data_IF_366789202828
#
_entry.id   IF_366789202828
#
_cell.length_a   1.000
_cell.length_b   1.000
_cell.length_c   1.000
_cell.angle_alpha   90.00
_cell.angle_beta   90.00
_cell.angle_gamma   90.00
#
_symmetry.space_group_name_H-M   'P 1'
#
loop_
_entity.id
_entity.type
_entity.pdbx_description
1 polymer ?
#
# COMPACT_ATOMS: atom_id res chain seq x y z
N UNK A 1 -6.74 24.41 -23.08
CA UNK A 1 -5.80 23.78 -24.06
C UNK A 1 -4.57 23.54 -23.70
N UNK A 2 -3.60 22.51 -23.33
CA UNK A 2 -2.21 21.79 -23.36
C UNK A 2 -1.60 22.86 -23.86
N UNK A 3 -0.31 22.72 -23.72
CA UNK A 3 1.03 23.27 -24.24
C UNK A 3 0.95 22.67 -25.40
N UNK A 4 1.36 20.62 -25.05
CA UNK A 4 1.65 19.88 -25.93
C UNK A 4 0.35 18.97 -26.29
N UNK A 5 -0.76 19.72 -26.63
CA UNK A 5 -1.74 18.89 -26.47
C UNK A 5 -1.94 18.22 -28.15
N UNK A 6 -1.32 18.88 -29.38
CA UNK A 6 -0.98 18.21 -30.73
C UNK A 6 0.05 17.04 -30.54
N UNK A 7 0.53 17.51 -29.81
CA UNK A 7 2.24 16.41 -29.64
C UNK A 7 1.52 15.00 -28.91
N UNK A 8 0.40 15.47 -28.16
CA UNK A 8 0.02 13.99 -27.27
C UNK A 8 -1.25 13.40 -28.20
N UNK A 9 -1.72 13.88 -28.82
CA UNK A 9 -2.40 13.13 -30.20
C UNK A 9 -1.97 12.78 -31.15
N UNK A 10 -0.82 13.17 -31.34
CA UNK A 10 -0.16 12.59 -32.49
C UNK A 10 0.81 11.31 -31.69
N UNK A 11 1.24 11.48 -30.66
CA UNK A 11 1.99 10.16 -30.04
C UNK A 11 0.49 9.08 -29.68
N UNK A 12 -0.14 9.17 -29.04
CA UNK A 12 -1.66 7.88 -28.84
C UNK A 12 -2.13 7.93 -29.99
N UNK A 13 -2.05 8.26 -31.14
CA UNK A 13 -2.34 8.29 -32.21
C UNK A 13 -1.19 6.55 -32.58
N UNK A 14 -0.19 7.25 -32.62
CA UNK A 14 1.21 6.56 -33.32
C UNK A 14 1.46 5.38 -32.19
N UNK A 15 1.13 5.06 -31.17
CA UNK A 15 1.49 3.97 -30.34
C UNK A 15 0.12 2.82 -30.72
N UNK A 16 -0.99 3.47 -31.87
CA UNK A 16 -1.88 2.12 -32.04
C UNK A 16 -2.96 2.79 -31.41
N UNK A 17 -3.36 3.52 -31.01
CA UNK A 17 -4.73 4.40 -30.19
C UNK A 17 -4.94 3.89 -28.97
N UNK A 18 -5.59 4.45 -27.92
CA UNK A 18 -6.37 4.81 -26.80
C UNK A 18 -6.52 2.94 -26.36
N UNK A 19 -7.48 2.32 -27.52
CA UNK A 19 -7.65 0.96 -27.34
C UNK A 19 -6.37 -0.01 -27.36
N UNK A 20 -5.24 0.61 -27.73
CA UNK A 20 -3.85 -0.39 -27.65
C UNK A 20 -2.83 0.06 -26.88
N UNK A 21 -3.17 0.72 -25.85
CA UNK A 21 -2.38 1.24 -24.39
C UNK A 21 -3.50 0.65 -23.18
N UNK A 22 -2.42 -0.02 -22.67
CA UNK A 22 -2.90 -0.70 -20.92
C UNK A 22 -2.43 -0.25 -20.48
N UNK A 23 -1.35 0.29 -20.01
CA UNK A 23 -1.34 1.49 -18.94
C UNK A 23 0.02 2.80 -19.41
N UNK A 24 -0.02 3.29 -18.99
CA UNK A 24 0.92 4.63 -19.08
C UNK A 24 1.70 4.96 -17.97
N UNK A 25 3.04 4.74 -17.98
CA UNK A 25 3.93 5.71 -16.85
C UNK A 25 4.77 6.39 -17.02
N UNK A 26 5.56 7.47 -16.36
CA UNK A 26 6.35 8.30 -16.85
C UNK A 26 8.15 8.04 -16.14
N UNK A 27 8.76 8.82 -16.39
CA UNK A 27 9.69 9.24 -15.40
C UNK A 27 10.33 10.57 -15.67
N UNK A 28 10.97 11.20 -15.14
CA UNK A 28 11.77 12.34 -15.95
C UNK A 28 11.94 12.76 -17.10
N UNK A 29 12.20 11.81 -17.83
CA UNK A 29 12.32 11.62 -19.69
C UNK A 29 11.52 11.50 -20.43
N UNK A 30 11.19 10.34 -20.03
CA UNK A 30 10.30 9.19 -20.55
C UNK A 30 9.27 8.53 -20.28
N UNK A 31 7.78 8.82 -21.41
CA UNK A 31 6.71 8.53 -21.16
C UNK A 31 7.16 6.85 -21.46
N UNK A 32 6.33 6.04 -20.66
CA UNK A 32 6.19 4.32 -20.46
C UNK A 32 4.68 3.69 -21.07
N UNK A 33 4.91 3.50 -21.98
CA UNK A 33 3.59 2.40 -22.32
C UNK A 33 3.89 0.99 -22.58
N UNK A 34 2.90 0.39 -21.52
CA UNK A 34 2.42 -0.65 -21.61
C UNK A 34 1.37 -1.31 -22.72
N UNK A 35 1.65 -1.73 -23.73
CA UNK A 35 1.07 -2.03 -25.22
C UNK A 35 0.23 -3.20 -25.22
N UNK A 36 -0.79 -3.27 -25.37
CA UNK A 36 -1.35 -4.57 -26.19
C UNK A 36 -0.52 -5.69 -27.12
N UNK A 37 -0.47 -4.18 -28.02
CA UNK A 37 0.27 -5.47 -29.03
C UNK A 37 1.19 -3.91 -29.64
N UNK A 38 2.56 -4.30 -29.40
CA UNK A 38 3.75 -3.59 -30.33
C UNK A 38 3.46 -3.35 -31.51
N UNK A 39 3.29 -4.29 -32.32
CA UNK A 39 3.19 -3.83 -33.73
C UNK A 39 2.40 -3.07 -34.48
N UNK A 40 1.29 -2.65 -33.88
CA UNK A 40 0.43 -1.68 -33.79
C UNK A 40 1.12 -0.16 -33.82
N UNK A 41 2.49 -0.07 -32.90
CA UNK A 41 2.93 1.07 -32.78
C UNK A 41 3.87 1.74 -33.97
N UNK A 42 4.22 2.59 -34.32
CA UNK A 42 4.45 3.32 -35.76
C UNK A 42 6.14 4.23 -34.95
N UNK A 43 6.83 3.16 -34.73
CA UNK A 43 7.84 3.36 -34.31
C UNK A 43 8.81 4.21 -35.11
N UNK A 44 9.30 4.07 -35.93
CA UNK A 44 10.21 5.17 -37.15
C UNK A 44 9.28 6.25 -37.45
N UNK A 45 7.85 6.65 -37.33
CA UNK A 45 6.78 8.00 -37.12
C UNK A 45 6.97 8.80 -35.81
N UNK A 46 7.13 7.67 -35.11
CA UNK A 46 7.25 8.20 -33.45
C UNK A 46 8.93 8.66 -33.17
N UNK A 47 9.78 8.04 -33.71
CA UNK A 47 11.40 8.81 -33.83
C UNK A 47 11.68 10.21 -34.37
N UNK A 48 11.04 10.34 -35.66
CA UNK A 48 11.11 11.24 -36.20
C UNK A 48 9.23 12.79 -36.07
N UNK A 49 9.26 12.70 -34.93
CA UNK A 49 7.76 13.53 -34.79
C UNK A 49 9.10 14.69 -33.86
N UNK A 50 8.77 16.13 -34.25
CA UNK A 50 9.25 17.19 -33.18
C UNK A 50 8.75 16.92 -31.73
N UNK A 51 9.60 17.57 -31.01
CA UNK A 51 9.58 16.80 -29.37
C UNK A 51 9.82 15.27 -29.17
N UNK A 52 9.76 14.42 -29.88
CA UNK A 52 10.41 13.01 -29.43
C UNK A 52 12.19 12.92 -30.27
N UNK A 53 12.50 12.98 -28.51
CA UNK A 53 14.31 12.41 -29.19
C UNK A 53 14.81 10.71 -29.39
N UNK A 54 13.83 9.85 -29.12
CA UNK A 54 14.38 8.66 -29.76
C UNK A 54 12.60 7.69 -29.01
N UNK A 55 12.76 6.62 -29.03
CA UNK A 55 11.59 5.37 -29.28
C UNK A 55 12.85 4.28 -28.63
N UNK A 56 11.99 3.80 -27.51
CA UNK A 56 13.07 2.74 -27.27
C UNK A 56 12.36 1.07 -26.16
N UNK A 57 12.11 0.33 -26.86
CA UNK A 57 11.40 -0.90 -26.36
C UNK A 57 12.40 -1.54 -25.35
N UNK A 58 12.20 -1.79 -23.81
CA UNK A 58 12.86 -2.42 -22.41
C UNK A 58 12.16 -2.36 -21.56
N UNK A 59 12.23 -3.80 -20.80
CA UNK A 59 11.41 -4.30 -19.44
C UNK A 59 10.25 -4.36 -20.35
N UNK A 60 9.84 -5.09 -21.69
CA UNK A 60 8.39 -5.05 -21.95
C UNK A 60 7.35 -3.90 -21.63
N UNK A 61 7.90 -2.39 -21.89
CA UNK A 61 7.31 -1.26 -22.09
C UNK A 61 8.20 -0.80 -23.26
N UNK A 62 6.65 -0.19 -23.90
CA UNK A 62 7.46 0.86 -24.82
C UNK A 62 7.75 1.89 -24.33
N UNK A 63 8.59 2.90 -25.04
CA UNK A 63 9.57 4.05 -24.16
C UNK A 63 9.41 5.51 -25.24
N UNK A 64 8.65 6.44 -25.53
CA UNK A 64 8.65 7.15 -26.24
C UNK A 64 9.59 8.52 -25.11
N UNK A 65 11.24 8.61 -25.58
CA UNK A 65 11.97 9.87 -25.47
C UNK A 65 11.57 11.15 -25.73
N UNK A 66 11.52 11.97 -24.65
CA UNK A 66 10.77 13.27 -24.94
C UNK A 66 12.15 14.09 -24.43
N UNK A 67 12.41 14.03 -23.52
CA UNK A 67 13.10 15.07 -22.20
C UNK A 67 12.35 15.65 -21.22
N UNK A 68 13.07 16.43 -20.62
CA UNK A 68 12.29 17.48 -19.60
C UNK A 68 11.43 17.44 -19.29
N UNK A 69 10.28 17.88 -20.63
CA UNK A 69 9.42 18.24 -20.47
C UNK A 69 8.15 17.38 -20.45
N UNK A 70 8.36 15.40 -20.08
CA UNK A 70 7.53 15.06 -20.06
C UNK A 70 6.12 14.79 -19.06
N UNK A 71 7.16 15.36 -17.79
CA UNK A 71 5.91 15.84 -16.85
C UNK A 71 4.52 16.42 -17.13
N UNK A 72 4.90 17.64 -18.18
CA UNK A 72 3.80 18.44 -18.71
C UNK A 72 3.16 17.42 -20.07
N UNK A 73 4.06 16.94 -20.97
CA UNK A 73 3.35 16.19 -21.87
C UNK A 73 2.16 14.89 -21.46
N UNK A 74 2.85 14.48 -20.19
CA UNK A 74 2.06 13.02 -19.66
C UNK A 74 0.37 13.49 -19.44
N UNK A 75 0.31 15.45 -18.88
CA UNK A 75 -0.86 15.50 -18.67
C UNK A 75 -1.50 15.74 -19.98
N UNK A 76 -1.25 16.26 -20.88
CA UNK A 76 -1.91 16.20 -22.19
C UNK A 76 -2.23 14.95 -22.58
N UNK A 77 -1.57 14.21 -22.92
CA UNK A 77 -1.30 12.46 -22.70
C UNK A 77 -2.99 11.90 -22.43
N UNK A 78 -2.87 12.00 -20.84
CA UNK A 78 -3.82 11.48 -20.15
C UNK A 78 -5.08 12.08 -20.55
N UNK A 79 -5.29 13.37 -20.69
CA UNK A 79 -6.65 13.90 -21.36
C UNK A 79 -6.59 13.58 -22.57
N UNK A 80 -5.91 13.31 -23.56
CA UNK A 80 -6.51 12.36 -24.79
C UNK A 80 -6.93 11.08 -24.84
N UNK A 81 -6.12 10.01 -23.77
CA UNK A 81 -6.45 9.04 -23.46
C UNK A 81 -7.84 9.06 -22.46
N UNK A 82 -7.55 9.79 -21.61
CA UNK A 82 -8.87 9.99 -20.90
C UNK A 82 -8.82 9.13 -19.96
N UNK A 83 -9.77 8.76 -18.93
CA UNK A 83 -9.56 6.82 -18.07
C UNK A 83 -9.18 5.98 -18.65
N UNK A 84 -7.72 5.71 -18.92
CA UNK A 84 -8.03 4.00 -19.05
C UNK A 84 -8.14 3.29 -17.87
N UNK A 85 -9.03 2.19 -18.30
CA UNK A 85 -9.13 1.06 -17.00
C UNK A 85 -8.07 0.57 -16.69
N UNK A 86 -7.98 -0.01 -15.50
CA UNK A 86 -6.86 -0.20 -14.74
C UNK A 86 -6.77 -2.04 -14.98
N UNK A 87 -5.38 -1.87 -16.20
CA UNK A 87 -5.08 -3.16 -16.36
C UNK A 87 -4.22 -3.96 -15.10
N UNK A 88 -5.16 -4.44 -14.99
CA UNK A 88 -4.49 -5.66 -13.50
C UNK A 88 -3.42 -6.27 -14.62
N UNK A 89 -2.12 -6.09 -13.95
CA UNK A 89 -1.21 -7.42 -14.63
C UNK A 89 -1.47 -8.69 -14.25
N UNK A 90 -1.63 -9.23 -15.36
CA UNK A 90 -2.01 -10.71 -15.69
C UNK A 90 -0.56 -11.46 -15.90
N UNK A 91 0.46 -11.55 -15.28
CA UNK A 91 1.11 -12.31 -14.96
C UNK A 91 0.72 -13.69 -14.84
N UNK A 92 1.00 -15.01 -15.13
CA UNK A 92 0.37 -16.18 -14.79
C UNK A 92 0.17 -16.57 -13.51
N UNK A 93 -1.19 -16.61 -13.39
CA UNK A 93 -1.89 -16.87 -11.76
C UNK A 93 -0.95 -17.89 -11.03
N UNK A 94 0.29 -17.59 -10.61
CA UNK A 94 0.65 -19.08 -9.38
C UNK A 94 -0.03 -19.17 -8.55
N UNK A 95 -0.09 -20.26 -7.99
CA UNK A 95 -0.37 -20.78 -6.43
C UNK A 95 -1.05 -19.89 -5.92
N UNK A 96 -2.08 -20.45 -4.89
CA UNK A 96 -2.91 -19.44 -4.27
C UNK A 96 -1.73 -18.57 -3.26
N UNK A 97 -0.64 -19.20 -2.66
CA UNK A 97 0.61 -18.67 -2.27
C UNK A 97 1.48 -17.53 -3.12
N UNK A 98 1.37 -17.59 -4.56
CA UNK A 98 1.70 -16.88 -5.10
C UNK A 98 0.75 -15.35 -5.27
N UNK A 99 -0.31 -15.75 -5.25
CA UNK A 99 -1.07 -14.39 -5.75
C UNK A 99 -0.98 -13.88 -4.10
N UNK A 100 -0.68 -14.57 -2.81
CA UNK A 100 -1.02 -14.10 -1.63
C UNK A 100 0.03 -12.96 -1.11
N UNK A 101 1.89 -13.73 -1.79
CA UNK A 101 2.80 -13.35 -1.84
C UNK A 101 2.59 -11.54 -2.53
N UNK A 102 2.19 -11.92 -3.76
CA UNK A 102 1.83 -10.97 -5.01
C UNK A 102 0.71 -9.44 -4.35
N UNK A 103 0.48 -10.14 -3.14
CA UNK A 103 -0.88 -9.18 -2.60
C UNK A 103 -0.23 -8.33 -1.78
N UNK A 104 0.69 -9.21 -0.69
CA UNK A 104 1.31 -8.27 0.42
C UNK A 104 2.58 -7.15 -0.48
N UNK A 105 2.94 -8.06 -1.49
CA UNK A 105 4.15 -7.16 -2.21
C UNK A 105 3.95 -6.02 -2.54
N UNK A 106 2.57 -6.11 -3.40
CA UNK A 106 1.97 -4.16 -4.07
C UNK A 106 1.95 -3.86 -2.67
N UNK A 107 1.07 -4.27 -1.68
CA UNK A 107 0.66 -3.38 -0.53
C UNK A 107 2.19 -2.77 -0.10
N UNK A 108 3.11 -3.15 0.35
CA UNK A 108 4.33 -3.55 0.57
C UNK A 108 5.19 -2.36 0.22
N UNK A 109 5.22 -2.49 -1.31
CA UNK A 109 6.55 -2.52 -2.33
C UNK A 109 6.42 -0.49 -1.90
N UNK A 110 5.13 0.56 -1.83
CA UNK A 110 5.64 1.94 -1.84
C UNK A 110 5.98 2.35 -0.64
N UNK A 111 5.35 1.60 0.80
CA UNK A 111 5.88 2.23 1.77
C UNK A 111 7.59 1.33 1.93
N UNK A 112 7.92 0.80 1.26
CA UNK A 112 9.41 0.26 1.58
C UNK A 112 10.22 1.33 1.98
N UNK A 113 10.40 2.57 1.19
CA UNK A 113 11.46 3.20 1.72
C UNK A 113 11.58 4.43 2.62
N UNK A 114 9.97 4.37 3.16
CA UNK A 114 9.82 5.12 4.41
C UNK A 114 9.82 4.30 6.08
N UNK A 115 9.43 2.60 5.50
CA UNK A 115 10.01 1.66 6.28
C UNK A 115 11.69 2.03 6.13
N UNK A 116 12.40 1.85 5.50
CA UNK A 116 13.78 1.53 5.58
C UNK A 116 14.26 3.73 5.99
N UNK A 117 13.98 4.66 6.25
CA UNK A 117 13.99 5.53 6.61
C UNK A 117 13.78 5.36 7.94
N UNK A 118 12.21 4.89 8.60
CA UNK A 118 12.03 4.90 10.09
C UNK A 118 13.29 3.87 10.98
N UNK A 119 13.39 2.81 9.86
CA UNK A 119 14.39 2.28 10.74
C UNK A 119 15.89 2.56 10.77
N UNK A 120 16.50 3.14 9.64
CA UNK A 120 17.31 4.10 9.76
C UNK A 120 17.57 4.93 10.94
N UNK A 121 16.73 5.71 10.96
CA UNK A 121 16.56 6.91 12.01
C UNK A 121 16.29 6.06 13.85
N UNK A 122 16.07 5.05 13.91
CA UNK A 122 16.02 3.96 14.42
C UNK A 122 17.29 3.99 15.65
N UNK A 123 17.72 2.62 14.29
CA UNK A 123 19.14 2.94 14.58
C UNK A 123 20.15 4.33 14.73
N UNK A 124 20.02 4.88 14.54
CA UNK A 124 21.08 6.45 14.63
C UNK A 124 20.42 6.42 16.25
N UNK A 125 19.28 6.41 16.47
CA UNK A 125 18.75 7.00 17.99
C UNK A 125 19.42 6.20 19.03
N UNK A 126 19.65 4.65 18.50
CA UNK A 126 20.39 3.52 19.40
C UNK A 126 21.47 3.51 19.54
N UNK A 127 22.50 4.19 18.56
CA UNK A 127 23.67 4.39 18.58
C UNK A 127 23.78 5.66 19.25
N UNK A 128 23.77 7.16 18.86
CA UNK A 128 22.95 7.88 19.44
C UNK A 128 22.95 7.76 21.39
N UNK A 129 21.90 6.61 21.43
CA UNK A 129 21.89 6.79 23.02
C UNK A 129 22.76 5.79 23.56
N UNK A 130 23.75 4.79 22.83
CA UNK A 130 24.20 3.64 24.15
C UNK A 130 25.83 5.22 23.92
N UNK A 131 26.15 5.94 22.66
CA UNK A 131 26.97 6.49 22.99
C UNK A 131 27.18 8.08 23.40
N UNK A 132 26.25 8.43 24.04
CA UNK A 132 25.64 9.82 24.74
C UNK A 132 25.11 9.33 26.56
N UNK A 133 24.98 8.18 26.77
CA UNK A 133 24.66 7.65 28.06
C UNK A 133 23.16 8.41 28.61
N UNK A 134 22.98 7.83 29.77
CA UNK A 134 21.42 7.86 30.27
C UNK A 134 21.05 8.79 30.36
N UNK A 135 21.71 9.98 30.22
CA UNK A 135 21.10 11.62 30.70
C UNK A 135 20.75 11.41 29.13
N UNK A 136 21.16 11.36 27.75
CA UNK A 136 20.73 11.43 26.50
C UNK A 136 18.96 10.46 26.62
N UNK A 137 19.33 9.79 26.61
CA UNK A 137 18.16 8.61 26.91
C UNK A 137 16.81 9.35 27.06
N UNK A 138 17.67 9.93 28.92
CA UNK A 138 16.59 10.58 29.51
C UNK A 138 15.92 12.09 28.79
N UNK A 139 16.28 12.33 27.39
CA UNK A 139 16.79 14.16 27.42
C UNK A 139 15.32 14.06 25.96
N UNK A 140 15.22 15.40 25.90
CA UNK A 140 13.94 16.05 24.92
C UNK A 140 14.37 15.56 23.71
N UNK A 141 15.62 16.06 23.52
CA UNK A 141 16.32 15.12 22.26
C UNK A 141 16.36 14.04 21.77
N UNK A 142 16.66 12.92 22.24
CA UNK A 142 16.17 11.73 22.22
C UNK A 142 14.64 11.02 22.18
N UNK A 143 13.59 12.06 22.80
CA UNK A 143 12.11 12.08 22.37
C UNK A 143 11.93 12.30 21.14
N UNK A 144 12.36 13.01 20.86
CA UNK A 144 11.91 13.62 18.88
C UNK A 144 13.36 12.61 17.95
N UNK A 145 14.36 12.02 18.33
CA UNK A 145 14.75 11.33 17.40
C UNK A 145 14.02 9.76 17.34
N UNK A 146 13.44 9.12 18.88
CA UNK A 146 12.75 7.68 19.12
C UNK A 146 11.50 8.41 18.58
N UNK A 147 10.76 9.26 18.51
CA UNK A 147 9.15 9.81 17.90
C UNK A 147 9.54 9.69 16.41
N UNK A 148 10.63 10.39 15.44
CA UNK A 148 11.13 9.94 14.06
C UNK A 148 10.61 9.07 13.50
N UNK A 149 11.31 8.36 14.26
CA UNK A 149 11.44 6.23 13.67
C UNK A 149 9.74 5.78 14.22
N UNK A 150 9.69 5.90 15.52
CA UNK A 150 7.97 5.37 15.87
C UNK A 150 6.71 5.78 15.23
N UNK A 151 7.02 7.18 14.67
CA UNK A 151 5.95 7.48 14.42
C UNK A 151 5.62 6.52 13.07
N UNK A 152 6.16 6.22 12.31
CA UNK A 152 5.98 4.80 10.82
C UNK A 152 5.41 3.88 11.79
N UNK A 153 6.27 3.06 12.64
CA UNK A 153 6.00 1.94 13.22
C UNK A 153 4.28 1.53 13.98
N UNK A 154 4.50 2.63 14.79
CA UNK A 154 3.11 2.74 15.70
C UNK A 154 2.07 3.00 14.56
N UNK A 155 2.39 4.18 13.22
CA UNK A 155 0.67 4.48 12.80
C UNK A 155 1.05 3.41 11.64
N UNK A 156 1.78 2.45 11.54
CA UNK A 156 1.90 1.65 10.37
C UNK A 156 0.82 0.93 9.89
N UNK A 157 -0.69 0.75 10.46
CA UNK A 157 -1.83 0.17 9.63
C UNK A 157 -1.90 1.42 9.26
N UNK A 158 -1.83 2.61 9.30
CA UNK A 158 -2.71 3.59 8.85
C UNK A 158 -1.86 3.72 7.21
N UNK A 159 -0.62 3.69 7.17
CA UNK A 159 0.33 3.45 5.87
C UNK A 159 -0.45 2.43 5.00
N UNK A 160 0.00 1.16 5.61
CA UNK A 160 -1.44 -0.13 4.31
C UNK A 160 -2.65 0.40 4.72
N UNK A 161 -3.37 0.84 5.18
CA UNK A 161 -4.41 1.07 5.27
C UNK A 161 -4.67 1.76 3.30
N UNK A 162 -3.80 2.92 3.28
CA UNK A 162 -3.96 3.50 2.27
C UNK A 162 -3.20 2.77 1.19
N UNK A 163 -2.42 2.47 1.00
CA UNK A 163 -2.11 0.81 0.08
C UNK A 163 -2.08 -0.03 -0.41
N UNK A 164 -3.09 -0.63 0.77
CA UNK A 164 -4.29 -1.76 0.55
C UNK A 164 -5.42 -1.40 -0.41
N UNK A 165 -6.45 -0.37 0.02
CA UNK A 165 -7.20 0.31 -0.44
C UNK A 165 -6.71 0.50 -1.65
N UNK A 166 -5.96 0.85 -2.08
CA UNK A 166 -5.24 1.43 -3.37
C UNK A 166 -4.85 0.10 -4.21
N UNK A 167 -4.51 -1.09 -3.96
CA UNK A 167 -4.87 -2.64 -4.16
C UNK A 167 -5.22 -3.08 -4.24
N UNK A 168 -6.92 -2.90 -3.52
CA UNK A 168 -7.88 -3.27 -3.58
C UNK A 168 -9.24 -3.09 -4.53
N UNK A 169 -8.29 -1.69 -5.13
CA UNK A 169 -9.51 -0.61 -6.18
C UNK A 169 -10.29 -0.06 -4.96
N UNK A 170 -10.53 0.45 -3.86
CA UNK A 170 -11.15 0.97 -3.37
C UNK A 170 -10.51 2.53 -2.69
N UNK A 171 -11.22 3.50 -2.48
CA UNK A 171 -10.75 5.16 -2.32
C UNK A 171 -9.57 4.28 -0.35
N UNK A 172 -8.65 5.26 -0.85
CA UNK A 172 -7.20 5.22 -0.17
C UNK A 172 -7.72 6.00 1.31
N UNK A 173 -8.28 7.16 1.31
CA UNK A 173 -8.44 7.78 2.81
C UNK A 173 -9.65 7.30 3.40
N UNK A 174 -10.59 6.50 2.76
CA UNK A 174 -11.35 5.72 3.32
C UNK A 174 -10.53 4.51 4.51
N UNK A 175 -9.69 3.91 3.59
CA UNK A 175 -8.84 2.78 4.07
C UNK A 175 -7.96 3.16 5.43
N UNK A 176 -7.46 4.89 5.51
CA UNK A 176 -6.86 4.97 6.19
C UNK A 176 -7.69 5.17 7.66
N UNK A 177 -8.63 5.77 7.40
CA UNK A 177 -9.91 6.21 8.34
C UNK A 177 -10.29 4.95 9.37
N UNK A 178 -10.32 3.54 8.33
CA UNK A 178 -10.31 2.59 9.08
C UNK A 178 -9.51 2.37 10.33
N UNK A 179 -8.13 2.59 9.45
CA UNK A 179 -7.02 2.21 10.18
C UNK A 179 -7.06 2.81 10.98
N UNK A 180 -7.02 4.35 11.15
CA UNK A 180 -7.04 4.97 12.57
C UNK A 180 -7.83 4.70 13.64
N UNK A 181 -9.00 4.25 13.19
CA UNK A 181 -9.82 3.40 14.42
C UNK A 181 -9.58 1.94 15.06
N UNK A 182 -8.52 1.34 14.63
CA UNK A 182 -8.31 0.26 14.83
C UNK A 182 -7.14 0.98 15.92
N UNK A 183 -5.93 1.97 15.15
CA UNK A 183 -5.21 2.74 16.33
C UNK A 183 -5.17 3.94 17.05
N UNK A 184 -6.93 3.60 17.65
CA UNK A 184 -7.24 4.70 18.17
C UNK A 184 -6.63 4.59 19.61
N UNK A 185 -6.10 5.96 19.91
CA UNK A 185 -5.32 5.96 21.13
C UNK A 185 -5.85 5.51 22.75
N UNK A 186 -7.00 5.44 22.66
CA UNK A 186 -7.31 4.87 24.00
C UNK A 186 -7.37 3.24 24.08
N UNK A 187 -7.32 2.23 22.66
CA UNK A 187 -6.53 1.59 23.13
C UNK A 187 -5.30 0.71 23.04
N UNK A 188 -4.91 1.61 22.21
CA UNK A 188 -2.63 1.45 22.27
C UNK A 188 -2.64 1.90 23.67
N UNK A 189 -3.38 2.49 24.26
CA UNK A 189 -2.56 3.09 25.52
C UNK A 189 -3.52 2.65 27.25
N UNK A 190 -3.76 1.37 26.58
CA UNK A 190 -5.20 0.89 27.32
C UNK A 190 -6.03 1.80 27.97
N UNK A 191 -6.38 2.76 28.38
CA UNK A 191 -7.29 3.75 28.78
C UNK A 191 -8.78 3.49 28.40
N UNK A 192 -8.85 2.82 27.58
CA UNK A 192 -10.29 2.85 27.28
C UNK A 192 -10.52 1.23 27.61
N UNK A 193 -9.74 0.42 27.76
CA UNK A 193 -9.79 -0.88 28.27
C UNK A 193 -10.00 -0.98 29.19
N UNK A 194 -9.24 0.21 30.67
CA UNK A 194 -9.52 -0.03 31.96
C UNK A 194 -11.23 0.47 32.35
N UNK A 195 -11.93 1.96 31.55
CA UNK A 195 -12.79 2.20 31.28
C UNK A 195 -13.77 1.18 31.06
N UNK A 196 -13.92 0.41 30.56
CA UNK A 196 -14.32 -0.62 29.95
C UNK A 196 -14.54 -2.17 31.15
N UNK A 197 -13.46 -2.17 31.76
CA UNK A 197 -13.31 -3.12 32.97
C UNK A 197 -14.44 -2.68 33.63
N UNK A 198 -14.91 -1.62 34.31
CA UNK A 198 -15.46 -0.71 35.05
C UNK A 198 -17.12 -1.03 34.41
N UNK A 199 -17.58 -0.78 33.27
CA UNK A 199 -18.45 -0.44 32.61
C UNK A 199 -19.12 -1.87 31.96
N UNK A 200 -18.82 -3.11 32.33
CA UNK A 200 -18.79 -4.63 32.35
C UNK A 200 -18.27 -5.13 31.02
N UNK A 201 -16.92 -4.79 31.05
CA UNK A 201 -15.99 -5.30 29.66
C UNK A 201 -16.11 -4.59 28.31
N UNK A 202 -16.13 -5.30 27.53
CA UNK A 202 -16.04 -5.40 25.81
C UNK A 202 -17.03 -5.66 25.23
N UNK A 203 -18.33 -5.11 25.55
CA UNK A 203 -19.44 -5.17 24.18
C UNK A 203 -19.72 -4.06 23.82
N UNK A 204 -20.41 -4.72 22.27
CA UNK A 204 -20.50 -3.31 20.95
C UNK A 204 -21.71 -3.96 21.07
N UNK A 205 -23.10 -3.13 21.35
CA UNK A 205 -24.58 -3.22 21.34
C UNK A 205 -24.81 -5.03 22.24
N UNK A 206 -23.89 -5.49 23.10
CA UNK A 206 -24.58 -6.96 24.03
C UNK A 206 -23.63 -7.89 22.92
N UNK A 207 -22.82 -7.68 21.98
CA UNK A 207 -21.63 -8.39 21.61
C UNK A 207 -20.65 -8.44 21.90
N UNK A 208 -19.90 -9.37 22.68
CA UNK A 208 -18.65 -9.36 22.65
C UNK A 208 -17.36 -9.12 22.44
N UNK A 209 -16.22 -8.34 22.11
CA UNK A 209 -15.32 -8.10 21.49
C UNK A 209 -14.15 -7.96 22.21
N UNK A 210 -12.83 -8.35 21.61
CA UNK A 210 -11.04 -8.46 22.28
C UNK A 210 -11.13 -7.63 21.44
N UNK A 211 -10.15 -6.68 21.87
CA UNK A 211 -8.70 -5.61 21.39
C UNK A 211 -7.59 -6.38 22.14
N UNK A 212 -6.75 -6.77 21.29
CA UNK A 212 -5.39 -7.33 21.68
C UNK A 212 -4.65 -5.97 23.09
N UNK A 213 -3.84 -6.98 23.94
CA UNK A 213 -3.28 -6.16 24.85
C UNK A 213 -2.51 -5.01 24.64
N UNK A 214 -1.74 -5.10 22.82
CA UNK A 214 -1.15 -4.48 22.70
C UNK A 214 -1.68 -3.18 21.62
N UNK A 215 -2.90 -3.22 21.36
CA UNK A 215 -3.66 -3.12 20.20
C UNK A 215 -3.55 -3.40 19.18
N UNK A 216 -4.20 -2.94 18.24
CA UNK A 216 -3.52 -3.22 16.46
C UNK A 216 -2.10 -1.90 16.31
N UNK A 217 -1.44 -1.51 16.79
CA UNK A 217 -0.37 -0.52 16.45
C UNK A 217 0.61 -1.91 15.96
N UNK A 218 0.99 -1.59 14.89
CA UNK A 218 1.89 -2.61 14.09
C UNK A 218 1.27 -3.53 13.70
N UNK A 219 0.47 -3.95 13.74
CA UNK A 219 -0.25 -5.14 13.05
C UNK A 219 -0.70 -5.03 12.02
N UNK A 220 -0.54 -5.93 11.14
CA UNK A 220 -0.41 -5.91 9.53
C UNK A 220 -1.62 -6.65 8.83
N UNK A 221 -2.54 -7.65 9.56
CA UNK A 221 -3.02 -8.67 9.29
C UNK A 221 -4.47 -8.22 9.20
N UNK A 222 -5.16 -7.73 10.20
CA UNK A 222 -6.53 -6.50 10.36
C UNK A 222 -6.50 -5.86 9.25
N UNK A 223 -5.82 -4.77 8.92
CA UNK A 223 -5.48 -3.90 8.06
C UNK A 223 -5.53 -4.27 6.78
N UNK A 224 -5.07 -5.02 6.96
CA UNK A 224 -5.03 -5.84 5.06
C UNK A 224 -6.53 -6.66 4.79
N UNK A 225 -7.28 -7.61 6.08
CA UNK A 225 -8.28 -7.84 5.84
C UNK A 225 -9.49 -6.84 6.00
N UNK A 226 -9.40 -5.49 7.05
CA UNK A 226 -10.71 -4.91 6.71
C UNK A 226 -10.63 -3.94 5.70
N UNK A 227 -9.45 -3.63 4.99
CA UNK A 227 -9.33 -3.23 3.90
C UNK A 227 -9.90 -3.74 2.08
N UNK A 228 -9.44 -5.09 2.75
CA UNK A 228 -10.14 -5.87 1.53
C UNK A 228 -11.81 -6.17 1.35
N UNK A 229 -12.46 -6.21 2.59
CA UNK A 229 -13.60 -6.05 2.78
C UNK A 229 -14.09 -4.69 3.17
N UNK A 230 -13.89 -3.58 3.35
CA UNK A 230 -13.91 -2.06 2.83
C UNK A 230 -14.25 -1.89 1.53
N UNK A 231 -13.04 -2.19 0.52
CA UNK A 231 -13.02 -2.10 -0.86
C UNK A 231 -14.42 -2.91 -1.37
N UNK A 232 -14.57 -3.85 -0.90
CA UNK A 232 -16.10 -4.80 -1.24
C UNK A 232 -17.19 -3.95 -1.01
N UNK A 233 -17.05 -3.72 0.83
CA UNK A 233 -18.71 -3.35 1.15
C UNK A 233 -18.48 -1.81 0.18
N UNK A 234 -17.29 -0.92 -0.08
CA UNK A 234 -17.86 0.74 -0.85
C UNK A 234 -18.02 0.51 -1.97
N UNK A 235 -17.58 -0.65 -2.87
CA UNK A 235 -17.90 -1.00 -4.42
C UNK A 235 -19.28 -1.07 -4.54
N UNK A 236 -19.62 -1.68 -3.82
CA UNK A 236 -21.35 -2.15 -3.46
C UNK A 236 -22.15 -0.93 -3.59
N UNK A 237 -21.91 -0.56 -2.20
CA UNK A 237 -22.27 0.54 -2.00
C UNK A 237 -22.75 2.00 -3.06
N UNK A 238 -21.22 2.00 -3.79
CA UNK A 238 -21.14 3.18 -4.75
C UNK A 238 -22.42 2.54 -5.81
N UNK A 239 -23.01 1.16 -5.81
CA UNK A 239 -23.77 0.97 -6.86
C UNK A 239 -25.29 0.97 -6.29
N UNK A 240 -25.25 1.03 -5.29
CA UNK A 240 -26.84 0.58 -4.45
C UNK A 240 -27.06 2.65 -4.30
N UNK A 241 -25.77 3.60 -3.96
CA UNK A 241 -26.72 4.53 -3.35
C UNK A 241 -26.53 6.12 -4.67
N UNK A 242 -27.71 6.66 -4.74
CA UNK A 242 -27.75 7.35 -5.70
C UNK A 242 -26.90 8.70 -5.69
N UNK A 243 -26.69 8.69 -6.72
CA UNK A 243 -25.57 9.71 -7.26
C UNK A 243 -25.65 11.30 -6.51
N UNK A 244 -26.52 11.67 -6.05
CA UNK A 244 -26.65 12.84 -5.55
C UNK A 244 -26.49 13.15 -4.16
N UNK A 245 -26.64 11.68 -3.21
CA UNK A 245 -25.94 11.75 -2.27
C UNK A 245 -24.66 10.80 -2.18
N UNK A 246 -23.97 9.88 -2.61
CA UNK A 246 -23.21 8.86 -2.73
C UNK A 246 -21.58 9.73 -2.14
N UNK A 247 -21.69 11.40 -2.66
CA UNK A 247 -19.96 11.69 -1.87
C UNK A 247 -20.13 11.27 -0.15
N UNK A 248 -21.23 11.49 0.63
CA UNK A 248 -21.39 11.44 1.81
C UNK A 248 -21.55 9.86 2.22
N UNK A 249 -22.71 9.35 1.89
CA UNK A 249 -23.41 8.25 2.42
C UNK A 249 -22.41 7.30 2.18
N UNK A 250 -21.64 6.97 1.36
CA UNK A 250 -20.95 6.29 0.79
C UNK A 250 -19.92 5.83 1.74
N UNK A 251 -18.97 6.75 2.02
CA UNK A 251 -17.61 6.47 2.78
C UNK A 251 -18.47 6.31 4.83
N UNK A 252 -19.79 6.77 4.61
CA UNK A 252 -20.17 7.10 5.89
C UNK A 252 -20.55 5.50 6.49
N UNK A 253 -21.59 5.16 5.22
CA UNK A 253 -21.68 3.28 5.69
C UNK A 253 -21.00 2.38 5.44
N UNK A 254 -19.98 2.78 4.36
CA UNK A 254 -18.63 1.66 4.80
C UNK A 254 -17.85 1.76 6.10
N UNK A 255 -18.04 3.18 6.55
CA UNK A 255 -16.91 3.22 7.62
C UNK A 255 -17.84 1.92 8.95
N UNK A 256 -18.73 2.68 8.87
CA UNK A 256 -19.87 2.27 9.99
C UNK A 256 -20.72 0.85 10.10
N UNK A 257 -19.99 0.02 8.69
CA UNK A 257 -20.18 -1.47 8.65
C UNK A 257 -18.90 -2.01 9.18
N UNK A 258 -18.23 -1.57 8.15
CA UNK A 258 -16.88 -2.16 8.53
C UNK A 258 -16.09 -2.15 9.69
N UNK A 259 -16.11 -1.03 9.94
CA UNK A 259 -15.45 -0.74 11.65
C UNK A 259 -15.70 -1.76 12.78
N UNK A 260 -17.10 -1.40 13.11
CA UNK A 260 -17.06 -2.58 13.90
C UNK A 260 -17.18 -4.04 13.89
N UNK A 261 -17.32 -4.93 12.52
CA UNK A 261 -17.00 -5.65 11.97
C UNK A 261 -15.52 -6.32 12.19
N UNK A 262 -14.56 -5.12 12.07
CA UNK A 262 -13.32 -5.49 12.04
C UNK A 262 -12.75 -5.73 13.49
N UNK A 263 -13.74 -5.22 14.48
CA UNK A 263 -13.45 -5.58 16.05
C UNK A 263 -13.94 -6.85 16.48
N UNK A 264 -15.51 -7.29 15.40
CA UNK A 264 -16.08 -8.02 16.11
C UNK A 264 -15.43 -9.30 15.70
N UNK A 265 -15.16 -9.41 14.32
CA UNK A 265 -15.03 -10.91 13.42
C UNK A 265 -13.82 -10.41 13.07
N UNK A 266 -13.54 -9.64 12.06
CA UNK A 266 -12.09 -10.12 10.59
C UNK A 266 -10.82 -9.19 12.19
N UNK A 267 -10.79 -8.66 12.44
CA UNK A 267 -9.78 -8.28 13.83
C UNK A 267 -9.03 -9.87 14.58
N UNK A 268 -9.68 -10.42 14.67
CA UNK A 268 -9.79 -11.68 15.67
C UNK A 268 -9.50 -12.95 15.01
N UNK A 269 -10.11 -12.82 13.67
CA UNK A 269 -9.38 -14.10 12.58
C UNK A 269 -8.31 -13.64 12.11
N UNK A 270 -8.22 -12.61 11.66
CA UNK A 270 -6.85 -12.33 11.29
C UNK A 270 -5.55 -12.11 12.27
N UNK A 271 -5.83 -11.81 13.54
CA UNK A 271 -5.00 -12.30 14.97
C UNK A 271 -4.90 -13.95 14.61
N UNK A 272 -5.46 -14.42 14.71
CA UNK A 272 -5.34 -15.84 14.96
C UNK A 272 -4.37 -16.58 13.83
N UNK A 273 -4.93 -15.95 12.90
CA UNK A 273 -4.08 -16.24 11.43
C UNK A 273 -2.53 -15.88 11.48
N UNK A 274 -1.91 -14.74 12.46
CA UNK A 274 -1.20 -14.10 12.47
C UNK A 274 -0.68 -14.82 13.77
N UNK A 275 -0.84 -15.20 14.57
CA UNK A 275 -0.30 -16.21 15.80
C UNK A 275 -0.26 -17.51 15.52
N UNK A 276 -0.72 -18.16 14.64
CA UNK A 276 -0.56 -19.44 13.84
C UNK A 276 0.83 -19.73 13.37
N UNK A 277 0.81 -18.42 12.83
CA UNK A 277 2.61 -17.76 11.75
C UNK A 277 3.58 -17.87 12.59
N UNK A 278 2.92 -17.38 13.69
CA UNK A 278 4.03 -16.46 14.63
C UNK A 278 4.62 -17.99 15.55
N UNK A 279 3.43 -18.72 16.04
CA UNK A 279 3.54 -19.85 16.83
C UNK A 279 4.36 -20.58 15.77
N UNK A 280 4.03 -21.04 14.97
CA UNK A 280 4.64 -22.22 13.39
C UNK A 280 6.50 -21.43 13.27
N UNK A 281 6.66 -20.82 13.23
CA UNK A 281 8.01 -19.99 13.50
C UNK A 281 8.66 -20.06 14.95
N UNK A 282 8.01 -20.21 15.54
CA UNK A 282 8.53 -20.15 16.88
C UNK A 282 8.90 -21.76 17.04
N UNK A 283 7.85 -22.87 17.02
CA UNK A 283 8.06 -24.54 16.54
C UNK A 283 9.39 -24.90 16.29
N UNK A 284 10.19 -23.82 14.57
CA UNK A 284 11.48 -24.37 14.07
C UNK A 284 12.25 -23.77 14.84
N UNK A 285 12.07 -22.31 15.32
CA UNK A 285 12.99 -21.93 16.59
C UNK A 285 13.22 -22.91 17.40
N UNK A 286 12.70 -23.28 18.61
CA UNK A 286 12.58 -24.30 19.34
C UNK A 286 12.83 -25.06 19.18
N UNK A 287 13.12 -26.27 17.62
CA UNK A 287 13.63 -27.02 17.38
C UNK A 287 14.82 -27.05 17.44
N UNK A 288 15.76 -25.93 16.80
CA UNK A 288 16.87 -25.98 16.40
C UNK A 288 17.33 -24.44 15.81
N UNK A 289 17.86 -23.54 16.86
CA UNK A 289 18.00 -21.79 16.55
C UNK A 289 18.88 -21.53 15.34
N UNK A 290 19.83 -22.48 15.25
CA UNK A 290 20.82 -22.89 14.59
C UNK A 290 20.42 -22.92 12.86
N UNK A 291 19.31 -23.54 13.02
CA UNK A 291 18.81 -24.22 11.46
C UNK A 291 17.57 -22.52 11.06
N UNK A 292 17.12 -22.41 12.28
CA UNK A 292 15.99 -21.36 12.37
C UNK A 292 17.30 -20.23 11.42
N UNK A 293 17.96 -19.79 12.22
CA UNK A 293 18.64 -19.03 11.62
C UNK A 293 19.26 -19.12 10.23
N UNK A 294 19.49 -20.12 9.98
CA UNK A 294 20.37 -20.50 8.57
C UNK A 294 18.94 -20.09 7.59
N UNK A 295 17.69 -20.75 7.83
CA UNK A 295 16.74 -20.97 7.04
C UNK A 295 15.98 -19.45 6.85
N UNK A 296 15.88 -18.63 7.65
CA UNK A 296 15.42 -17.15 7.77
C UNK A 296 16.52 -16.33 7.05
N UNK A 297 17.86 -16.71 7.79
CA UNK A 297 19.13 -16.21 6.89
C UNK A 297 19.02 -15.90 5.46
N UNK A 298 19.04 -17.16 5.10
CA UNK A 298 19.26 -18.00 3.51
C UNK A 298 17.57 -17.39 2.69
N UNK A 299 17.09 -17.85 3.50
CA UNK A 299 15.03 -17.45 2.77
C UNK A 299 14.78 -15.96 2.73
N UNK A 300 15.25 -14.79 3.69
CA UNK A 300 15.86 -13.30 3.93
C UNK A 300 15.87 -13.11 1.99
N UNK A 301 17.43 -13.76 1.59
CA UNK A 301 17.72 -13.18 0.88
C UNK A 301 17.44 -13.39 -0.58
N UNK A 302 16.15 -14.77 -0.86
CA UNK A 302 15.76 -15.21 -1.63
C UNK A 302 14.52 -14.64 -1.40
N UNK A 303 13.60 -14.30 -0.53
CA UNK A 303 12.48 -12.89 -0.76
C UNK A 303 12.80 -11.49 -1.12
N UNK A 304 13.91 -11.34 -0.57
CA UNK A 304 14.47 -9.83 -1.09
C UNK A 304 14.64 -10.04 -2.51
N UNK A 305 15.30 -10.93 -3.48
CA UNK A 305 15.59 -11.20 -4.63
C UNK A 305 13.85 -11.01 -5.54
N UNK A 306 13.13 -11.80 -5.08
CA UNK A 306 11.49 -11.53 -5.58
C UNK A 306 11.00 -10.92 -5.63
N UNK A 307 11.74 -9.61 -4.81
CA UNK A 307 10.24 -8.63 -4.41
C UNK A 307 10.75 -7.43 -4.99
N UNK A 308 11.95 -7.93 -6.01
CA UNK A 308 12.72 -6.33 -6.90
C UNK A 308 12.07 -6.79 -8.03
#
# INVERSE_FOLDING_TARGET
MGKYEELAKKIVKEVGGKENVNSLTNCITRLRFKLKDESKANTETLKNMDGVVTVMQAGGQYQVVIGNHVPDVRKDVDAVLGVLDPVTDDGPKGNLFDRFVDMVSGIFQPILPTLAAAGMLKGVTAILSFSMGPRFAAGSTYAIFNAMGDGLFLFLPIFLGYTAMKKFGGSPFLGMMIAAALVYKGFIDGSAVKQFAETGGMHFFGIPFSIPLAGYGSTVMPIIGSTAFAAFVEKTLRKLIPDVVKLFLVPFFTTLIVVPLTFLVIGPIMNLAADLLGNGLLAVQNFNPIIFGAIIGFGWQVMLLVTV
#
